data_IF_076660287405
#
_entry.id   IF_076660287405
#
_cell.length_a   1.000
_cell.length_b   1.000
_cell.length_c   1.000
_cell.angle_alpha   90.00
_cell.angle_beta   90.00
_cell.angle_gamma   90.00
#
_symmetry.space_group_name_H-M   'P 1'
#
loop_
_entity.id
_entity.type
_entity.pdbx_description
1 polymer ?
#
# COMPACT_ATOMS: atom_id res chain seq x y z
N UNK A 1 4.08 -1.38 -7.94
CA UNK A 1 2.34 -2.34 -8.02
C UNK A 1 2.42 -4.06 -7.13
N UNK A 2 1.57 -3.67 -5.95
CA UNK A 2 1.72 -4.90 -4.68
C UNK A 2 0.13 -4.74 -4.68
N UNK A 3 -0.18 -5.72 -3.69
CA UNK A 3 -0.77 -5.95 -2.17
C UNK A 3 -0.49 -5.43 -0.97
N UNK A 4 -0.20 -5.07 0.18
CA UNK A 4 -0.06 -4.98 0.90
C UNK A 4 -1.08 -5.04 1.93
N UNK A 5 -0.44 -5.96 3.49
CA UNK A 5 -1.35 -6.47 4.73
C UNK A 5 -0.52 -5.60 5.81
N UNK A 6 -1.55 -4.62 6.10
CA UNK A 6 -1.33 -3.75 7.09
C UNK A 6 -2.21 -4.97 8.56
N UNK A 7 -1.22 -5.22 10.06
CA UNK A 7 -1.76 -5.88 10.58
C UNK A 7 -0.93 -4.87 11.84
N UNK A 8 -1.74 -4.20 12.46
CA UNK A 8 -1.12 -3.05 13.61
C UNK A 8 -1.43 -3.65 15.00
N UNK A 9 -0.86 -3.87 16.00
CA UNK A 9 -1.06 -3.83 17.62
C UNK A 9 -2.45 -2.88 17.87
N UNK A 10 -3.43 -2.86 18.67
CA UNK A 10 -4.37 -2.13 19.50
C UNK A 10 -4.15 -2.25 20.39
N UNK A 11 -4.72 -0.77 21.17
CA UNK A 11 -5.18 -1.46 23.09
C UNK A 11 -3.83 -0.71 23.66
N UNK A 12 -4.02 -1.34 24.94
CA UNK A 12 -2.57 -0.94 25.83
C UNK A 12 -1.95 -1.96 25.96
N UNK A 13 -0.50 -1.59 25.80
CA UNK A 13 0.41 -2.57 26.41
C UNK A 13 1.29 -1.85 27.68
N UNK A 14 0.41 -1.73 29.02
CA UNK A 14 1.11 -0.83 30.28
C UNK A 14 2.57 -1.76 30.64
N UNK A 15 2.70 -2.96 29.91
CA UNK A 15 3.78 -3.55 30.50
C UNK A 15 4.95 -3.36 29.31
N UNK A 16 4.97 -2.75 28.44
CA UNK A 16 5.67 -2.45 27.57
C UNK A 16 5.67 -0.71 27.13
N UNK A 17 6.95 -0.84 27.31
CA UNK A 17 7.76 0.29 27.25
C UNK A 17 7.72 1.29 25.58
N UNK A 18 7.76 0.34 24.84
CA UNK A 18 7.77 0.27 23.16
C UNK A 18 6.59 0.36 22.78
N UNK A 19 5.63 -0.44 22.77
CA UNK A 19 3.91 -0.44 22.46
C UNK A 19 3.19 0.62 23.23
N UNK A 20 3.18 0.68 24.80
CA UNK A 20 2.30 1.75 25.23
C UNK A 20 0.98 1.78 24.74
N UNK A 21 0.45 2.69 23.72
CA UNK A 21 -0.60 2.69 23.74
C UNK A 21 -0.57 2.39 22.07
N UNK A 22 -1.42 1.39 21.23
CA UNK A 22 -1.38 1.30 19.86
C UNK A 22 -3.20 1.64 19.37
N UNK A 23 -2.96 2.38 18.39
CA UNK A 23 -4.26 2.41 17.74
C UNK A 23 -4.29 2.46 16.40
N UNK A 24 -5.41 2.37 15.47
CA UNK A 24 -5.28 1.87 14.02
C UNK A 24 -6.25 0.58 13.86
N UNK A 25 -6.13 -0.50 12.66
CA UNK A 25 -6.98 -1.31 12.23
C UNK A 25 -6.20 -1.89 11.49
N UNK A 26 -6.54 -3.37 10.98
CA UNK A 26 -6.00 -4.27 9.90
C UNK A 26 -6.62 -4.00 8.91
N UNK A 27 -6.02 -3.67 7.83
CA UNK A 27 -6.39 -3.35 6.34
C UNK A 27 -5.80 -4.42 5.69
N UNK A 28 -5.96 -4.20 4.05
CA UNK A 28 -5.24 -4.65 2.78
C UNK A 28 -5.89 -3.74 1.65
N UNK A 29 -4.55 -3.29 1.14
CA UNK A 29 -4.47 -2.65 0.30
C UNK A 29 -4.12 -2.79 -1.01
N UNK A 30 -4.76 -2.63 -1.98
CA UNK A 30 -4.02 -2.52 -3.31
C UNK A 30 -3.75 -1.28 -4.28
N UNK A 31 -2.98 -1.34 -5.60
CA UNK A 31 -2.77 0.02 -6.45
C UNK A 31 -4.23 1.15 -6.47
N UNK A 32 -4.16 2.13 -6.38
CA UNK A 32 -5.01 2.92 -6.58
C UNK A 32 -5.24 2.78 -8.74
N UNK A 33 -5.27 1.97 -9.32
CA UNK A 33 -5.41 2.00 -10.36
C UNK A 33 -6.39 1.15 -11.48
N UNK A 34 -6.76 1.28 -12.28
CA UNK A 34 -7.97 0.31 -12.72
C UNK A 34 -7.77 -0.76 -12.41
N UNK A 35 -8.68 -1.48 -12.12
CA UNK A 35 -9.61 -2.48 -11.75
C UNK A 35 -9.20 -2.96 -10.02
N UNK A 36 -9.42 -1.76 -9.16
CA UNK A 36 -8.85 -1.73 -8.24
C UNK A 36 -9.89 -0.63 -7.49
N UNK A 37 -10.25 -0.56 -6.03
CA UNK A 37 -10.88 0.27 -5.75
C UNK A 37 -10.25 1.67 -5.51
N UNK A 38 -11.04 3.27 -5.65
CA UNK A 38 -10.36 4.71 -6.12
C UNK A 38 -9.61 4.74 -4.48
N UNK A 39 -9.86 4.76 -3.22
CA UNK A 39 -9.26 4.58 -2.21
C UNK A 39 -8.23 3.23 -1.81
N UNK A 40 -7.81 2.48 -2.80
CA UNK A 40 -7.23 1.56 -2.44
C UNK A 40 -7.12 0.71 -1.53
N UNK A 41 -8.61 0.52 -1.22
CA UNK A 41 -8.80 -0.38 0.51
C UNK A 41 -9.50 -1.72 -0.06
N UNK A 42 -8.63 -2.71 0.21
CA UNK A 42 -9.93 -3.93 -0.44
C UNK A 42 -10.20 -4.47 0.68
N UNK A 43 -9.72 -4.42 1.76
CA UNK A 43 -10.56 -4.39 3.29
C UNK A 43 -10.07 -3.85 4.55
N UNK A 44 -10.91 -3.56 5.48
CA UNK A 44 -10.93 -2.88 6.50
C UNK A 44 -11.37 -3.92 7.71
N UNK A 45 -10.46 -4.11 8.67
CA UNK A 45 -11.29 -4.31 10.35
C UNK A 45 -11.95 -2.78 10.70
N UNK A 46 -12.55 -2.80 12.27
CA UNK A 46 -13.12 -1.67 12.89
C UNK A 46 -11.77 -1.11 13.38
N UNK A 47 -11.95 0.40 13.29
CA UNK A 47 -10.79 0.94 14.16
C UNK A 47 -10.70 0.58 15.80
N UNK A 48 -9.43 0.27 16.33
CA UNK A 48 -8.99 -0.05 17.90
C UNK A 48 -9.96 -0.79 18.76
N UNK A 49 -10.29 -2.02 17.52
CA UNK A 49 -10.59 -3.32 18.10
C UNK A 49 -9.94 -4.26 17.31
N UNK A 50 -9.83 -5.58 18.60
CA UNK A 50 -8.77 -6.49 17.97
C UNK A 50 -9.78 -7.21 16.97
N UNK A 51 -8.93 -8.37 16.24
CA UNK A 51 -10.16 -8.96 15.46
C UNK A 51 -9.01 -9.63 13.89
N UNK A 52 -9.69 -9.97 13.25
CA UNK A 52 -9.32 -10.89 12.18
C UNK A 52 -9.88 -10.02 10.72
N UNK A 53 -9.13 -9.47 9.77
CA UNK A 53 -9.56 -9.01 8.68
C UNK A 53 -9.29 -9.86 7.62
N UNK A 54 -10.27 -10.31 6.40
CA UNK A 54 -9.86 -11.69 5.23
C UNK A 54 -10.51 -10.60 4.25
N UNK A 55 -9.20 -10.68 3.55
CA UNK A 55 -9.28 -10.49 1.69
C UNK A 55 -9.17 -11.38 1.02
N UNK A 56 -9.68 -11.60 -0.48
CA UNK A 56 -9.57 -12.35 -1.16
C UNK A 56 -8.28 -11.78 -2.37
N UNK A 57 -7.15 -12.31 -2.48
CA UNK A 57 -6.47 -11.36 -3.45
C UNK A 57 -7.03 -11.99 -4.92
N UNK A 58 -6.65 -11.04 -6.02
CA UNK A 58 -6.04 -11.68 -7.20
C UNK A 58 -4.71 -10.76 -7.86
N UNK A 59 -3.93 -12.16 -8.09
CA UNK A 59 -3.04 -11.40 -8.33
C UNK A 59 -2.64 -10.96 -9.88
N UNK A 60 -3.77 -11.77 -10.94
CA UNK A 60 -4.11 -11.50 -12.56
C UNK A 60 -4.41 -10.03 -12.36
N UNK A 61 -4.98 -9.21 -10.82
CA UNK A 61 -5.34 -7.77 -11.28
C UNK A 61 -4.01 -6.84 -11.44
N UNK A 62 -2.93 -7.59 -10.84
CA UNK A 62 -1.65 -6.53 -10.94
C UNK A 62 -1.24 -6.84 -12.00
N UNK A 63 -1.24 -8.05 -12.20
CA UNK A 63 -0.64 -8.87 -13.77
C UNK A 63 -1.10 -7.20 -15.12
N UNK A 64 -2.66 -6.92 -14.89
CA UNK A 64 -3.63 -6.55 -15.67
C UNK A 64 -2.73 -4.73 -15.37
N UNK A 65 -2.87 -4.00 -14.29
CA UNK A 65 -2.17 -2.72 -14.21
C UNK A 65 -0.91 -2.63 -14.27
N UNK A 66 -0.65 -3.66 -13.98
CA UNK A 66 1.45 -3.82 -14.47
C UNK A 66 1.38 -3.40 -16.09
N UNK A 67 -0.08 -3.93 -17.01
CA UNK A 67 0.23 -3.82 -18.96
C UNK A 67 -0.88 -2.59 -19.30
N UNK A 68 -1.91 -2.50 -17.99
CA UNK A 68 -2.69 -1.21 -18.77
C UNK A 68 -3.39 -0.59 -17.88
N UNK A 69 -2.59 -0.13 -16.30
CA UNK A 69 -2.85 0.73 -15.93
C UNK A 69 -2.67 2.41 -16.52
N UNK A 70 -2.86 3.23 -15.61
CA UNK A 70 -3.13 4.89 -16.02
C UNK A 70 -1.07 5.10 -16.34
N UNK A 71 -0.86 4.74 -15.49
CA UNK A 71 1.04 4.86 -15.27
C UNK A 71 1.66 3.37 -15.39
N UNK A 72 2.30 3.45 -16.14
CA UNK A 72 3.09 2.11 -16.20
C UNK A 72 4.61 2.15 -15.50
N UNK A 73 4.42 2.73 -14.39
CA UNK A 73 5.28 2.26 -13.63
C UNK A 73 6.33 1.43 -13.94
N UNK A 74 6.04 0.03 -13.68
CA UNK A 74 6.60 -1.53 -13.50
C UNK A 74 7.03 -1.74 -15.29
N UNK A 75 6.86 -0.89 -16.26
CA UNK A 75 7.13 -1.43 -17.74
C UNK A 75 8.26 -0.12 -17.71
N UNK A 76 8.06 0.88 -17.37
CA UNK A 76 8.18 2.30 -18.27
C UNK A 76 9.83 2.59 -16.82
N UNK A 77 9.88 2.11 -16.32
CA UNK A 77 11.15 1.93 -15.05
C UNK A 77 12.15 2.39 -15.51
N UNK A 78 13.35 3.13 -15.59
CA UNK A 78 14.16 2.97 -15.85
C UNK A 78 15.23 1.31 -15.41
N UNK A 79 15.84 0.54 -15.98
CA UNK A 79 16.31 -0.19 -15.51
C UNK A 79 17.86 -0.28 -15.50
N UNK A 80 18.17 1.05 -16.48
CA UNK A 80 19.85 1.64 -16.70
C UNK A 80 19.95 2.53 -15.64
N UNK A 81 21.01 3.40 -15.25
CA UNK A 81 21.48 4.39 -14.95
C UNK A 81 20.65 5.66 -14.76
N UNK A 82 19.84 6.30 -13.67
CA UNK A 82 19.44 7.41 -14.03
C UNK A 82 20.43 8.37 -14.39
N UNK A 83 20.22 9.54 -15.24
CA UNK A 83 20.82 10.64 -15.41
C UNK A 83 21.00 11.66 -13.70
N UNK A 84 21.95 11.74 -13.10
CA UNK A 84 21.85 12.70 -11.78
C UNK A 84 21.09 13.69 -12.16
N UNK A 85 20.44 14.44 -11.25
CA UNK A 85 19.80 15.84 -11.84
C UNK A 85 21.00 16.91 -11.80
N UNK A 86 20.59 18.00 -12.49
CA UNK A 86 21.43 19.30 -13.04
C UNK A 86 20.42 20.26 -12.44
N UNK A 87 21.30 21.29 -11.74
CA UNK A 87 20.19 22.63 -12.05
C UNK A 87 19.91 23.23 -12.84
N UNK A 88 18.67 23.29 -12.62
CA UNK A 88 17.29 24.09 -13.42
C UNK A 88 18.14 25.55 -13.84
N UNK A 89 18.16 25.79 -15.25
CA UNK A 89 18.92 27.17 -15.64
C UNK A 89 17.72 27.93 -16.53
N UNK A 90 16.96 28.89 -15.21
CA UNK A 90 15.76 29.62 -15.77
C UNK A 90 16.29 31.04 -16.55
N UNK A 91 15.77 31.84 -17.75
CA UNK A 91 16.05 32.40 -18.23
C UNK A 91 15.05 33.49 -17.91
#
# INVERSE_FOLDING_TARGET
>A
QCFVALAPTVGEAPWSTALDVNRGFAAVFGPVDRGFPEDGVLARGALDAPGWTFCTLDPARIATVRREGAVLNHRDWPTGPVEPPRPAVFA
#
